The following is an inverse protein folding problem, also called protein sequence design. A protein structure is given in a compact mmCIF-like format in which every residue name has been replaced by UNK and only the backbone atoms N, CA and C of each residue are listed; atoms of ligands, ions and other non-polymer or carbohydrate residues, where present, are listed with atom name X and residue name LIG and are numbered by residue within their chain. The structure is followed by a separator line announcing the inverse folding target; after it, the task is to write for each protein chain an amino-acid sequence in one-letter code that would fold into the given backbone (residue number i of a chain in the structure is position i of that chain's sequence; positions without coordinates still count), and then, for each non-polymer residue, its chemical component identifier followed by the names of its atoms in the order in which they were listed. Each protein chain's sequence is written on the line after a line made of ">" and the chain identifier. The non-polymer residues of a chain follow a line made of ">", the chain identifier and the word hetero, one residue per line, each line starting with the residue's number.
data_IF_787362983103
#
_entry.id   IF_787362983103
#
_cell.length_a   1.000
_cell.length_b   1.000
_cell.length_c   1.000
_cell.angle_alpha   90.00
_cell.angle_beta   90.00
_cell.angle_gamma   90.00
#
_symmetry.space_group_name_H-M   'P 1'
#
loop_
_entity.id
_entity.type
_entity.pdbx_description
1 polymer ?
#
# COMPACT_ATOMS: atom_id res chain seq x y z
N UNK A 1 12.44 -31.08 -1.20
CA UNK A 1 12.94 -29.44 -1.50
C UNK A 1 12.20 -29.09 -3.26
N UNK A 2 11.55 -28.42 -3.75
CA UNK A 2 10.73 -28.42 -4.68
C UNK A 2 11.96 -27.86 -5.66
N UNK A 3 11.59 -28.33 -6.74
CA UNK A 3 12.77 -27.77 -7.81
C UNK A 3 12.43 -26.04 -8.43
N UNK A 4 13.79 -25.17 -8.39
CA UNK A 4 13.54 -23.85 -8.59
C UNK A 4 13.68 -24.08 -9.98
N UNK A 5 12.37 -22.76 -10.67
CA UNK A 5 12.49 -22.49 -11.82
C UNK A 5 13.22 -21.17 -12.11
N UNK A 6 14.00 -21.18 -13.03
CA UNK A 6 14.47 -20.05 -13.88
C UNK A 6 14.51 -19.99 -15.43
N UNK A 7 15.07 -18.55 -15.99
CA UNK A 7 14.80 -18.62 -17.25
C UNK A 7 13.57 -17.28 -18.10
N UNK A 8 12.78 -16.63 -17.31
CA UNK A 8 12.21 -15.82 -17.46
C UNK A 8 13.10 -14.79 -17.62
N UNK A 9 14.01 -14.37 -17.28
CA UNK A 9 14.55 -12.89 -16.73
C UNK A 9 15.78 -13.07 -18.43
N UNK A 10 15.04 -12.04 -19.26
CA UNK A 10 16.31 -11.79 -20.94
C UNK A 10 17.79 -11.70 -19.98
N UNK A 11 18.85 -11.41 -21.23
CA UNK A 11 19.41 -11.17 -20.78
C UNK A 11 20.01 -9.39 -20.43
N UNK A 12 21.01 -9.55 -19.34
CA UNK A 12 21.52 -7.73 -18.72
C UNK A 12 21.64 -6.64 -19.77
N UNK A 13 21.19 -5.57 -19.66
CA UNK A 13 21.16 -4.57 -20.53
C UNK A 13 22.74 -4.47 -21.03
N UNK A 14 22.78 -4.03 -22.64
CA UNK A 14 24.48 -3.31 -23.08
C UNK A 14 24.17 -1.62 -22.74
N UNK A 15 25.62 -1.56 -22.44
CA UNK A 15 25.80 -0.17 -21.80
C UNK A 15 25.06 0.90 -23.09
N UNK A 16 24.88 1.05 -24.23
CA UNK A 16 24.29 1.14 -24.87
C UNK A 16 22.50 1.64 -24.78
N UNK A 17 22.19 0.31 -24.47
CA UNK A 17 20.60 0.78 -24.02
C UNK A 17 20.15 1.08 -22.64
N UNK A 18 21.02 0.65 -21.73
CA UNK A 18 21.30 1.74 -20.42
C UNK A 18 20.96 3.16 -20.68
N UNK A 19 22.18 3.67 -21.39
CA UNK A 19 22.39 5.38 -21.86
C UNK A 19 21.72 5.51 -22.23
N UNK A 20 20.70 5.09 -23.28
CA UNK A 20 19.35 5.33 -23.88
C UNK A 20 18.45 5.68 -22.62
N UNK A 21 17.84 4.89 -22.03
CA UNK A 21 16.90 4.83 -20.79
C UNK A 21 17.19 5.58 -19.86
N UNK A 22 18.22 5.92 -19.99
CA UNK A 22 19.12 6.77 -18.73
C UNK A 22 19.00 8.83 -19.09
N UNK A 23 18.92 8.55 -20.46
CA UNK A 23 18.96 10.01 -20.96
C UNK A 23 17.54 10.88 -21.22
N UNK A 24 16.57 9.82 -21.43
CA UNK A 24 14.90 10.06 -20.94
C UNK A 24 14.78 11.39 -20.29
N UNK A 25 15.46 11.21 -19.07
CA UNK A 25 14.68 12.05 -18.47
C UNK A 25 15.32 13.41 -18.63
N UNK A 26 16.60 13.74 -19.62
CA UNK A 26 16.88 14.93 -19.46
C UNK A 26 16.97 15.21 -20.89
N UNK A 27 15.55 15.36 -21.37
CA UNK A 27 15.43 15.12 -22.77
C UNK A 27 15.24 17.13 -22.91
N UNK A 28 14.77 17.91 -22.06
CA UNK A 28 14.68 19.33 -22.20
C UNK A 28 16.05 20.07 -22.58
N UNK A 29 15.85 20.81 -23.61
CA UNK A 29 17.17 21.20 -23.44
C UNK A 29 17.98 22.32 -22.47
N UNK A 30 17.67 22.73 -21.72
CA UNK A 30 17.66 23.21 -20.06
C UNK A 30 18.87 22.54 -19.75
N UNK A 31 19.12 21.22 -20.30
CA UNK A 31 20.21 20.40 -19.91
C UNK A 31 21.61 20.13 -20.38
N UNK A 32 21.58 20.66 -21.99
CA UNK A 32 22.39 20.99 -23.26
C UNK A 32 23.71 21.17 -22.26
N UNK A 33 23.43 22.29 -21.54
CA UNK A 33 24.67 22.87 -20.69
C UNK A 33 25.30 21.82 -20.26
N UNK A 34 24.42 20.92 -19.42
CA UNK A 34 25.31 19.08 -18.50
C UNK A 34 25.39 17.98 -19.16
N UNK A 35 25.48 18.32 -20.62
CA UNK A 35 25.76 16.89 -20.82
C UNK A 35 26.79 16.19 -20.47
N UNK A 36 28.10 16.92 -20.13
CA UNK A 36 29.05 16.21 -19.57
C UNK A 36 28.80 15.84 -18.20
N UNK A 37 27.91 16.52 -16.91
CA UNK A 37 27.98 16.07 -15.59
C UNK A 37 26.90 14.82 -16.23
N UNK A 38 25.93 14.95 -16.63
CA UNK A 38 24.76 13.87 -16.79
C UNK A 38 25.85 12.27 -17.27
N UNK A 39 26.64 12.77 -17.87
CA UNK A 39 27.44 11.29 -19.01
C UNK A 39 28.48 10.77 -17.36
N UNK A 40 28.96 11.65 -16.74
CA UNK A 40 29.11 11.03 -15.41
C UNK A 40 28.58 10.38 -14.08
N UNK A 41 27.65 11.32 -14.20
CA UNK A 41 25.96 10.53 -13.57
C UNK A 41 26.02 8.83 -14.24
N UNK A 42 25.43 8.94 -15.24
CA UNK A 42 25.30 7.94 -15.88
C UNK A 42 26.05 6.80 -15.85
N UNK A 43 27.43 6.96 -16.18
CA UNK A 43 28.36 6.18 -15.60
C UNK A 43 28.08 5.37 -14.24
N UNK A 44 28.35 6.30 -13.45
CA UNK A 44 27.80 5.53 -11.46
C UNK A 44 27.00 4.75 -11.27
N UNK A 45 25.71 5.91 -12.47
CA UNK A 45 24.06 4.43 -12.03
C UNK A 45 24.45 3.01 -12.94
N UNK A 46 25.44 3.22 -13.91
CA UNK A 46 25.59 1.86 -14.92
C UNK A 46 26.32 1.08 -13.98
N UNK A 47 27.31 1.37 -13.28
CA UNK A 47 28.27 0.63 -12.37
C UNK A 47 27.34 0.00 -11.08
N UNK A 48 26.31 1.05 -10.92
CA UNK A 48 25.51 0.31 -9.70
C UNK A 48 24.54 -0.35 -9.99
N UNK A 49 24.01 -0.55 -11.25
CA UNK A 49 23.14 -1.61 -11.82
C UNK A 49 23.96 -2.82 -12.35
N UNK A 50 25.51 -3.06 -12.83
CA UNK A 50 26.46 -3.60 -12.68
C UNK A 50 26.44 -4.61 -11.46
N UNK A 51 26.59 -3.69 -10.42
CA UNK A 51 27.35 -4.40 -9.42
C UNK A 51 26.02 -4.74 -8.18
N UNK A 52 24.51 -4.80 -8.68
CA UNK A 52 23.24 -5.06 -7.84
C UNK A 52 23.18 -4.12 -6.88
N UNK A 53 23.75 -3.30 -7.17
CA UNK A 53 24.04 -1.99 -5.89
C UNK A 53 22.16 -1.13 -5.30
N UNK A 54 21.71 -2.60 -4.98
CA UNK A 54 19.89 -2.35 -4.18
C UNK A 54 20.03 -1.76 -3.18
N UNK A 55 20.57 -2.00 -1.83
CA UNK A 55 20.76 -1.23 -1.03
C UNK A 55 22.04 -1.06 -0.65
N UNK A 56 22.44 0.05 -0.93
CA UNK A 56 23.96 0.87 -1.00
C UNK A 56 24.56 0.72 0.23
N UNK A 57 23.88 0.87 1.22
CA UNK A 57 24.15 1.27 2.58
C UNK A 57 23.36 -0.20 3.46
N UNK A 58 24.06 -0.81 4.41
CA UNK A 58 24.00 -1.71 5.22
C UNK A 58 24.75 -1.71 6.59
N UNK A 59 24.06 -2.74 7.74
CA UNK A 59 25.18 -3.29 8.97
C UNK A 59 24.56 -4.87 9.45
N UNK A 60 25.47 -4.97 10.08
CA UNK A 60 24.98 -6.31 10.58
C UNK A 60 23.66 -6.07 11.59
N UNK A 61 22.32 -6.89 11.47
CA UNK A 61 21.41 -6.84 11.58
C UNK A 61 21.15 -7.15 13.27
N UNK A 62 22.27 -7.48 14.10
CA UNK A 62 22.35 -7.59 14.83
C UNK A 62 21.30 -8.49 16.11
N UNK A 63 21.53 -8.56 17.29
CA UNK A 63 20.85 -9.17 18.26
C UNK A 63 19.36 -9.33 18.44
N UNK A 64 18.82 -10.36 18.34
CA UNK A 64 17.12 -10.24 18.04
C UNK A 64 16.53 -10.88 16.35
N UNK A 65 17.36 -10.98 15.74
CA UNK A 65 17.41 -11.67 14.76
C UNK A 65 18.14 -13.17 14.57
N UNK A 66 17.48 -13.91 13.28
CA UNK A 66 18.28 -15.26 13.69
C UNK A 66 19.28 -15.70 13.36
N UNK A 67 20.03 -14.64 12.12
CA UNK A 67 21.41 -14.30 11.96
C UNK A 67 21.87 -12.80 11.95
N UNK A 68 22.43 -12.66 13.30
CA UNK A 68 23.42 -11.47 14.06
C UNK A 68 23.99 -10.86 13.07
N UNK A 69 24.28 -11.35 12.26
CA UNK A 69 25.64 -11.18 11.27
C UNK A 69 25.38 -10.45 10.22
N UNK A 70 24.53 -11.12 9.26
CA UNK A 70 23.86 -10.37 7.84
C UNK A 70 23.98 -8.92 7.89
N UNK A 71 24.12 -8.61 6.61
CA UNK A 71 24.46 -7.55 6.33
C UNK A 71 23.06 -6.90 5.90
N UNK A 72 21.86 -6.40 7.09
CA UNK A 72 20.86 -5.72 6.08
C UNK A 72 20.57 -4.27 5.77
N UNK A 73 19.66 -3.56 4.89
CA UNK A 73 19.55 -2.50 4.72
C UNK A 73 19.27 -1.28 5.50
N UNK A 74 19.99 -0.29 6.16
CA UNK A 74 19.30 0.68 6.87
C UNK A 74 18.26 0.87 6.93
N UNK A 75 18.24 1.39 5.71
CA UNK A 75 16.45 2.18 5.00
C UNK A 75 15.30 1.26 5.50
N UNK A 76 15.43 -0.18 5.34
CA UNK A 76 14.86 -0.95 6.18
C UNK A 76 14.63 -1.52 7.57
N UNK A 77 15.47 -0.79 8.23
CA UNK A 77 15.92 -1.31 9.92
C UNK A 77 15.09 -0.15 10.02
N UNK A 78 15.34 1.01 9.75
CA UNK A 78 14.72 2.29 9.86
C UNK A 78 13.09 2.15 9.79
N UNK A 79 13.10 1.52 8.67
CA UNK A 79 11.15 1.43 8.42
C UNK A 79 11.02 0.35 9.22
N UNK A 80 11.34 -0.76 9.63
CA UNK A 80 11.34 -1.63 10.50
C UNK A 80 10.84 -0.82 12.19
N UNK A 81 11.63 0.12 12.39
CA UNK A 81 12.04 0.71 13.72
C UNK A 81 10.35 1.40 14.14
N UNK A 82 10.28 2.13 12.69
CA UNK A 82 8.99 3.29 13.06
C UNK A 82 7.62 2.57 13.34
N UNK A 83 8.03 1.03 12.23
CA UNK A 83 6.14 -0.03 12.36
C UNK A 83 6.36 -0.12 13.46
N UNK A 84 7.29 -0.95 14.23
CA UNK A 84 7.06 -1.45 15.51
C UNK A 84 6.69 -0.09 16.69
N UNK A 85 6.92 1.48 16.37
CA UNK A 85 6.89 1.87 17.33
C UNK A 85 4.87 2.37 17.19
N UNK A 86 4.71 2.80 15.24
CA UNK A 86 3.48 2.66 15.38
C UNK A 86 2.52 1.53 15.99
N UNK A 87 3.01 0.01 15.78
CA UNK A 87 2.42 -0.56 16.63
C UNK A 87 1.95 -0.36 18.01
N UNK A 88 3.31 -0.19 18.42
CA UNK A 88 2.78 0.27 20.34
C UNK A 88 2.09 1.40 20.75
N UNK A 89 2.30 1.96 19.98
CA UNK A 89 0.79 3.34 20.02
C UNK A 89 -0.63 2.48 19.54
N UNK A 90 -0.78 2.03 18.88
CA UNK A 90 -1.79 1.37 18.37
C UNK A 90 -1.89 0.36 19.39
N UNK A 91 -1.47 -0.24 19.93
CA UNK A 91 -1.89 -1.56 21.51
C UNK A 91 -1.70 -0.06 22.47
N UNK A 92 -1.86 1.07 22.68
CA UNK A 92 -1.63 1.66 23.93
C UNK A 92 -3.38 2.37 24.17
N UNK A 93 -3.72 2.41 25.25
CA UNK A 93 -4.96 2.86 25.71
C UNK A 93 -5.45 4.36 25.50
N UNK A 94 -4.06 5.11 26.19
CA UNK A 94 -4.29 6.52 26.68
C UNK A 94 -3.86 7.05 24.86
N UNK A 95 -3.15 6.52 24.08
CA UNK A 95 -3.12 6.85 22.59
C UNK A 95 -4.43 7.40 21.68
N UNK A 96 -4.42 8.23 20.95
CA UNK A 96 -5.98 8.75 20.45
C UNK A 96 -5.99 7.26 19.52
N UNK A 97 -7.28 7.96 19.32
CA UNK A 97 -7.94 7.01 18.32
C UNK A 97 -7.93 7.50 17.10
N UNK A 98 -6.98 6.57 15.79
CA UNK A 98 -6.91 7.10 14.62
C UNK A 98 -7.48 6.12 13.39
N UNK A 99 -8.16 6.84 12.55
CA UNK A 99 -8.73 6.48 11.32
C UNK A 99 -8.01 6.74 10.08
N UNK A 100 -7.22 6.00 8.82
CA UNK A 100 -6.62 6.08 8.09
C UNK A 100 -7.41 6.21 6.76
N UNK A 101 -7.84 7.37 6.18
CA UNK A 101 -8.40 7.54 5.00
C UNK A 101 -8.04 7.74 3.60
N UNK A 102 -8.26 6.38 3.13
CA UNK A 102 -7.73 6.23 1.70
C UNK A 102 -7.74 6.91 0.38
N UNK A 103 -7.57 7.83 0.19
CA UNK A 103 -8.61 8.73 -1.25
C UNK A 103 -7.93 7.51 -2.56
N UNK A 104 -8.32 6.90 -3.24
CA UNK A 104 -8.28 6.01 -4.04
C UNK A 104 -8.20 6.96 -5.71
N UNK A 105 -8.87 7.89 -5.77
CA UNK A 105 -8.45 8.62 -6.96
C UNK A 105 -7.29 8.63 -7.11
N UNK A 106 -6.94 8.68 -8.41
CA UNK A 106 -5.38 8.65 -9.71
C UNK A 106 -5.71 10.03 -10.00
N UNK A 107 -6.56 10.89 -9.91
CA UNK A 107 -6.38 12.20 -10.34
C UNK A 107 -6.79 13.14 -9.31
N UNK A 108 -6.21 14.93 -9.11
CA UNK A 108 -6.79 15.71 -8.83
C UNK A 108 -6.51 16.86 -9.23
N UNK A 109 -6.83 18.19 -9.13
CA UNK A 109 -6.82 19.60 -9.82
C UNK A 109 -5.68 20.08 -10.19
N UNK A 110 -4.37 19.22 -9.55
CA UNK A 110 -2.73 19.95 -9.69
C UNK A 110 -2.43 19.28 -11.18
N UNK A 111 -2.94 18.53 -11.96
CA UNK A 111 -2.49 17.90 -13.41
C UNK A 111 -3.89 18.13 -14.20
N UNK A 112 -3.28 17.64 -15.59
CA UNK A 112 -4.22 17.38 -16.48
C UNK A 112 -5.66 17.52 -16.50
N UNK A 113 -6.24 16.52 -15.31
CA UNK A 113 -7.90 16.67 -15.05
C UNK A 113 -8.47 17.57 -14.55
N UNK A 114 -7.64 18.94 -14.23
CA UNK A 114 -7.85 20.50 -14.10
C UNK A 114 -8.35 20.44 -12.89
N UNK A 115 -9.63 19.41 -12.19
CA UNK A 115 -10.05 19.40 -11.15
C UNK A 115 -10.55 18.40 -10.26
N UNK A 116 -11.12 18.69 -8.94
CA UNK A 116 -11.11 17.75 -7.58
C UNK A 116 -11.62 16.21 -8.15
N UNK A 117 -11.07 15.18 -7.25
CA UNK A 117 -11.97 14.05 -7.45
C UNK A 117 -13.48 14.13 -6.82
N UNK A 118 -14.40 13.48 -7.34
CA UNK A 118 -15.30 13.31 -6.67
C UNK A 118 -15.59 12.05 -5.35
N UNK A 119 -14.11 11.80 -5.72
CA UNK A 119 -13.52 10.93 -4.08
C UNK A 119 -12.95 11.33 -3.48
N UNK A 120 -12.34 12.31 -3.75
CA UNK A 120 -11.56 13.42 -2.56
C UNK A 120 -12.82 14.33 -1.61
N UNK A 121 -14.00 14.88 -2.36
CA UNK A 121 -15.29 15.47 -1.67
C UNK A 121 -16.00 14.12 -0.70
N UNK A 122 -15.82 13.17 -1.18
CA UNK A 122 -16.27 11.86 -0.28
C UNK A 122 -15.43 11.89 1.13
N UNK A 123 -13.79 11.74 0.37
CA UNK A 123 -13.53 11.59 1.42
C UNK A 123 -12.87 12.92 2.98
N UNK A 124 -13.33 13.93 2.15
CA UNK A 124 -13.44 15.11 3.21
C UNK A 124 -15.00 14.73 4.09
N UNK A 125 -15.93 14.65 3.31
CA UNK A 125 -16.86 14.22 3.78
C UNK A 125 -16.68 13.46 5.42
N UNK A 126 -16.21 12.12 5.01
CA UNK A 126 -15.84 10.85 6.01
C UNK A 126 -14.51 11.55 6.85
N UNK A 127 -13.62 12.58 6.57
CA UNK A 127 -12.24 13.36 7.37
C UNK A 127 -13.56 13.87 8.59
N UNK A 128 -14.59 15.32 8.27
CA UNK A 128 -15.53 15.69 8.85
C UNK A 128 -15.95 14.58 10.20
N UNK A 129 -16.28 13.63 9.65
CA UNK A 129 -17.01 12.92 10.17
C UNK A 129 -16.31 12.07 11.64
N UNK A 130 -15.25 11.81 11.44
CA UNK A 130 -14.11 11.46 12.43
C UNK A 130 -13.41 12.26 12.85
N UNK A 131 -13.38 13.46 12.62
CA UNK A 131 -12.81 14.40 13.39
C UNK A 131 -13.47 14.96 14.48
N UNK A 132 -15.11 15.40 13.59
CA UNK A 132 -16.26 15.18 14.90
C UNK A 132 -16.56 14.54 16.04
N UNK A 133 -15.86 13.32 15.67
CA UNK A 133 -15.99 12.09 16.96
C UNK A 133 -14.47 12.12 17.52
N UNK A 134 -13.97 13.20 17.62
CA UNK A 134 -12.75 13.00 18.30
C UNK A 134 -11.57 12.67 18.03
N UNK A 135 -11.58 11.69 16.96
CA UNK A 135 -10.44 10.75 16.66
C UNK A 135 -9.42 11.44 15.39
N UNK A 136 -8.43 10.88 15.37
CA UNK A 136 -7.54 11.39 14.22
C UNK A 136 -7.98 10.96 12.94
N UNK A 137 -7.91 12.05 12.25
CA UNK A 137 -8.34 11.54 10.50
C UNK A 137 -6.89 11.37 10.01
N UNK A 138 -6.81 10.45 9.10
CA UNK A 138 -5.25 10.45 8.54
C UNK A 138 -5.32 10.20 7.04
N UNK A 139 -5.53 11.44 6.10
CA UNK A 139 -6.00 11.29 5.01
C UNK A 139 -4.40 10.58 4.06
N UNK A 140 -4.57 9.37 3.21
CA UNK A 140 -3.61 9.09 2.29
C UNK A 140 -4.08 9.52 0.81
N UNK A 141 -3.87 10.27 -0.28
CA UNK A 141 -4.32 10.73 -1.26
C UNK A 141 -3.16 10.13 -2.35
N UNK A 142 -3.83 9.01 -2.93
CA UNK A 142 -3.13 8.34 -3.44
C UNK A 142 -3.21 8.89 -5.07
N UNK A 143 -3.67 10.15 -5.19
CA UNK A 143 -3.67 11.40 -6.43
C UNK A 143 -2.11 11.71 -6.19
N UNK A 144 -1.23 11.61 -5.22
CA UNK A 144 0.07 12.37 -5.74
C UNK A 144 0.81 11.54 -6.08
N UNK A 145 0.56 10.07 -6.11
CA UNK A 145 0.97 9.40 -7.53
C UNK A 145 1.43 9.74 -8.58
N UNK A 146 0.48 10.13 -9.20
CA UNK A 146 0.34 10.42 -10.60
C UNK A 146 0.66 12.66 -10.63
N UNK A 147 0.74 12.69 -9.38
CA UNK A 147 0.44 14.59 -9.74
C UNK A 147 1.73 14.99 -8.68
N UNK A 148 2.29 14.82 -8.29
CA UNK A 148 3.47 14.78 -7.49
C UNK A 148 4.58 14.44 -7.62
N UNK A 149 5.94 15.00 -8.46
CA UNK A 149 7.14 14.46 -9.00
C UNK A 149 7.98 14.26 -7.67
N UNK A 150 8.58 12.94 -8.40
CA UNK A 150 9.29 11.57 -7.45
C UNK A 150 8.36 11.23 -6.68
N UNK A 151 6.99 11.13 -6.46
CA UNK A 151 6.49 10.18 -5.38
C UNK A 151 5.61 8.97 -6.37
N UNK A 152 6.52 7.20 -6.35
CA UNK A 152 5.61 6.46 -6.92
C UNK A 152 5.82 5.41 -6.09
N UNK A 153 4.64 4.65 -6.60
CA UNK A 153 4.33 3.04 -6.16
C UNK A 153 5.02 2.22 -7.02
N UNK A 154 6.11 1.39 -6.85
CA UNK A 154 6.45 0.28 -7.38
C UNK A 154 5.52 -0.74 -7.54
N UNK A 155 5.35 -1.65 -8.27
CA UNK A 155 4.77 -2.94 -8.31
C UNK A 155 5.01 -3.79 -7.48
N UNK A 156 4.31 -4.52 -6.68
CA UNK A 156 4.50 -5.90 -6.21
C UNK A 156 5.46 -7.10 -6.91
N UNK A 157 6.59 -7.18 -6.47
CA UNK A 157 7.21 -8.33 -7.21
C UNK A 157 6.63 -9.67 -7.12
N UNK A 158 5.65 -10.03 -6.35
CA UNK A 158 4.57 -11.21 -6.13
C UNK A 158 5.90 -12.48 -5.13
N UNK A 159 6.76 -11.91 -4.54
CA UNK A 159 7.47 -12.91 -3.37
C UNK A 159 7.00 -14.00 -2.69
N UNK A 160 6.13 -14.19 -2.61
CA UNK A 160 4.64 -14.83 -2.19
C UNK A 160 4.62 -16.02 -2.63
N UNK A 161 4.54 -15.73 -4.30
CA UNK A 161 4.25 -16.66 -4.76
C UNK A 161 5.29 -17.41 -5.27
N UNK A 162 6.77 -17.26 -4.55
CA UNK A 162 7.59 -18.41 -4.51
C UNK A 162 7.67 -18.90 -3.16
N UNK A 163 7.49 -18.68 -2.10
CA UNK A 163 7.02 -19.04 -1.04
C UNK A 163 6.93 -17.59 -0.05
N UNK A 164 5.97 -17.95 0.83
CA UNK A 164 5.41 -16.48 2.08
C UNK A 164 6.99 -16.09 3.05
N UNK A 165 7.89 -16.53 3.17
CA UNK A 165 8.94 -16.59 4.07
C UNK A 165 9.88 -15.41 3.06
N UNK A 166 9.48 -15.80 1.90
CA UNK A 166 10.42 -14.86 1.38
C UNK A 166 9.68 -13.70 0.51
N UNK A 167 8.50 -13.25 0.80
CA UNK A 167 7.93 -12.01 1.44
C UNK A 167 8.18 -11.47 2.64
N UNK A 168 8.93 -10.18 2.75
CA UNK A 168 9.23 -9.36 4.10
C UNK A 168 8.22 -8.17 4.57
N UNK A 169 8.25 -8.13 5.79
CA UNK A 169 7.59 -7.31 6.69
C UNK A 169 8.68 -6.22 7.50
N UNK A 170 8.55 -5.41 6.91
CA UNK A 170 7.86 -4.54 6.02
C UNK A 170 8.90 -4.90 4.36
N UNK A 171 8.43 -4.81 3.58
CA UNK A 171 8.48 -4.94 1.86
C UNK A 171 10.04 -4.94 1.97
N UNK A 172 11.29 -5.90 1.69
CA UNK A 172 12.59 -5.63 1.20
C UNK A 172 12.76 -5.81 -0.20
N UNK A 173 11.97 -5.55 -1.00
CA UNK A 173 12.12 -5.54 -2.41
C UNK A 173 12.56 -4.12 -3.34
N UNK A 174 12.01 -3.05 -2.01
CA UNK A 174 12.09 -1.57 -2.32
C UNK A 174 12.60 -1.22 -0.66
N UNK A 175 13.33 0.43 -1.64
CA UNK A 175 13.85 0.93 -2.89
C UNK A 175 14.98 0.12 -3.41
N UNK A 176 14.93 -0.02 -4.47
CA UNK A 176 16.02 -0.56 -5.30
C UNK A 176 16.92 0.57 -6.01
N UNK A 177 18.04 1.07 -4.95
CA UNK A 177 18.70 1.90 -6.14
C UNK A 177 19.39 1.52 -7.31
N UNK A 178 19.65 0.71 -7.23
CA UNK A 178 20.28 -0.20 -8.74
C UNK A 178 19.41 -0.22 -10.16
N UNK A 179 17.98 0.30 -10.02
CA UNK A 179 17.19 -0.30 -10.69
C UNK A 179 16.19 1.31 -10.68
N UNK A 180 16.68 2.13 -9.85
CA UNK A 180 16.11 3.31 -10.21
C UNK A 180 14.60 3.70 -9.78
N UNK A 181 14.57 2.86 -8.57
CA UNK A 181 13.22 3.03 -7.51
C UNK A 181 13.29 3.70 -6.17
N UNK A 182 14.13 4.48 -6.43
CA UNK A 182 14.66 5.06 -4.52
C UNK A 182 13.37 5.38 -4.53
N UNK A 183 12.47 6.16 -5.23
CA UNK A 183 11.30 7.36 -4.83
C UNK A 183 10.38 6.66 -4.58
N UNK A 184 10.52 5.02 -3.96
CA UNK A 184 9.11 4.47 -3.62
C UNK A 184 8.36 5.02 -2.19
N UNK A 185 7.57 5.22 -2.25
CA UNK A 185 6.59 5.56 -1.37
C UNK A 185 5.97 4.75 0.06
N UNK A 186 5.93 3.67 -0.25
CA UNK A 186 5.57 2.80 0.55
C UNK A 186 5.78 2.75 1.91
N UNK A 187 7.14 3.02 2.01
CA UNK A 187 7.49 2.99 3.67
C UNK A 187 6.84 3.79 4.69
N UNK A 188 6.21 4.48 3.91
CA UNK A 188 5.59 5.48 5.08
C UNK A 188 4.18 5.25 5.35
N UNK A 189 3.60 4.75 3.90
CA UNK A 189 2.40 4.20 3.69
C UNK A 189 1.92 3.35 5.11
N UNK A 190 3.09 1.65 5.07
CA UNK A 190 2.99 0.86 5.70
C UNK A 190 3.12 1.28 6.90
N UNK A 191 3.58 2.66 7.39
CA UNK A 191 3.62 3.31 8.86
C UNK A 191 2.27 3.95 9.56
N UNK A 192 1.25 4.08 8.80
CA UNK A 192 0.39 4.78 8.10
C UNK A 192 -0.90 3.54 8.86
N UNK A 193 -0.78 2.46 7.71
CA UNK A 193 -1.44 1.46 7.99
C UNK A 193 -1.47 0.91 9.22
N UNK A 194 0.19 0.76 10.34
CA UNK A 194 0.44 0.09 11.28
C UNK A 194 -0.50 0.96 12.76
N UNK A 195 -0.35 2.39 12.20
CA UNK A 195 -0.61 3.20 12.90
C UNK A 195 -2.38 3.37 13.36
N UNK A 196 -3.06 2.84 12.31
CA UNK A 196 -4.23 3.08 12.17
C UNK A 196 -5.24 1.81 12.87
N UNK A 197 -5.92 2.38 13.65
CA UNK A 197 -7.30 1.00 14.75
C UNK A 197 -8.18 1.01 13.33
N UNK A 198 -8.57 1.93 12.45
CA UNK A 198 -9.36 1.58 11.39
C UNK A 198 -9.08 2.29 9.64
N UNK A 199 -9.48 1.70 8.40
CA UNK A 199 -8.60 2.00 7.56
C UNK A 199 -10.19 2.65 6.45
N UNK A 200 -10.56 3.55 6.29
CA UNK A 200 -11.99 3.48 5.10
C UNK A 200 -10.92 3.75 4.04
N UNK A 201 -11.69 3.21 3.05
CA UNK A 201 -11.08 2.89 1.59
C UNK A 201 -12.19 3.69 0.83
N UNK A 202 -11.52 5.00 -0.12
CA UNK A 202 -13.21 5.34 -1.07
C UNK A 202 -12.45 5.93 -2.15
N UNK A 203 -13.13 5.28 -3.13
CA UNK A 203 -11.90 4.52 -4.54
C UNK A 203 -13.40 5.04 -5.92
N UNK A 204 -12.84 5.26 -6.78
CA UNK A 204 -13.67 5.10 -8.41
C UNK A 204 -13.61 3.77 -8.35
N UNK A 205 -14.59 3.52 -9.32
CA UNK A 205 -14.33 2.21 -10.32
C UNK A 205 -13.88 2.68 -11.34
N UNK A 206 -12.35 2.36 -11.94
CA UNK A 206 -12.03 2.25 -13.17
C UNK A 206 -11.93 1.09 -14.08
N UNK A 207 -12.99 0.91 -14.87
CA UNK A 207 -12.85 -0.94 -15.76
C UNK A 207 -13.35 -1.87 -14.61
N UNK A 208 -14.23 -2.10 -14.10
CA UNK A 208 -14.89 -2.72 -13.01
C UNK A 208 -13.58 -2.66 -11.96
N UNK A 209 -12.52 -2.04 -11.74
CA UNK A 209 -11.54 -2.30 -10.83
C UNK A 209 -11.33 -1.38 -10.33
N UNK A 210 -9.99 -1.35 -8.76
CA UNK A 210 -9.03 -0.23 -8.69
C UNK A 210 -8.60 0.47 -9.09
N UNK A 211 -8.14 1.59 -9.09
CA UNK A 211 -7.48 2.84 -9.60
C UNK A 211 -6.15 2.19 -9.60
N UNK A 212 -5.25 2.37 -10.86
CA UNK A 212 -4.43 1.98 -10.37
C UNK A 212 -3.74 2.32 -9.34
N UNK A 213 -2.72 3.19 -8.91
CA UNK A 213 -2.41 3.74 -7.47
C UNK A 213 -2.93 3.05 -6.59
N UNK A 214 -4.31 2.97 -6.14
CA UNK A 214 -4.70 2.03 -5.15
C UNK A 214 -4.69 0.90 -5.19
N UNK A 215 -4.15 -0.04 -6.48
CA UNK A 215 -3.92 -1.55 -6.86
C UNK A 215 -2.83 -1.74 -6.39
N UNK A 216 -1.35 -0.17 -6.75
CA UNK A 216 -0.62 -0.54 -6.47
C UNK A 216 -0.44 -1.13 -4.67
N UNK A 217 -1.15 0.03 -4.04
CA UNK A 217 -0.87 -0.15 -2.68
C UNK A 217 -1.24 -1.45 -2.25
N UNK A 218 -2.42 -1.63 -2.52
CA UNK A 218 -2.85 -3.09 -2.58
C UNK A 218 -2.12 -4.56 -2.94
N UNK A 219 -1.50 -4.48 -3.59
CA UNK A 219 -0.53 -5.46 -4.21
C UNK A 219 0.78 -5.50 -3.22
N UNK A 220 0.81 -3.99 -3.25
CA UNK A 220 2.21 -4.18 -1.69
C UNK A 220 2.46 -4.50 -1.01
N UNK A 221 0.62 -4.83 -0.17
CA UNK A 221 0.26 -4.99 1.19
C UNK A 221 0.23 -6.32 1.45
N UNK A 222 0.41 -6.89 0.43
CA UNK A 222 0.43 -8.45 0.40
C UNK A 222 1.51 -9.04 1.36
N UNK A 223 2.50 -8.08 1.67
CA UNK A 223 3.77 -8.37 2.99
C UNK A 223 3.24 -8.50 4.23
N UNK A 224 2.12 -7.80 4.64
CA UNK A 224 1.00 -7.85 5.63
C UNK A 224 0.59 -9.08 6.09
N UNK A 225 -0.18 -9.60 5.12
CA UNK A 225 -0.68 -10.59 5.48
C UNK A 225 0.09 -12.06 5.46
N UNK A 226 1.32 -12.23 5.29
CA UNK A 226 2.01 -13.22 5.98
C UNK A 226 3.63 -12.73 5.78
N UNK A 227 4.14 -11.65 5.74
CA UNK A 227 5.68 -11.63 5.20
C UNK A 227 6.54 -11.62 6.67
N UNK A 228 7.22 -12.22 6.20
CA UNK A 228 8.68 -12.63 7.08
C UNK A 228 9.16 -11.29 8.31
N UNK A 229 9.05 -11.31 9.29
CA UNK A 229 9.29 -10.13 9.34
C UNK A 229 11.08 -9.95 9.80
N UNK A 230 11.60 -11.26 9.74
CA UNK A 230 13.37 -11.45 9.89
C UNK A 230 14.12 -11.64 8.21
N UNK A 231 14.23 -10.77 7.25
CA UNK A 231 15.08 -10.75 6.24
C UNK A 231 16.36 -11.98 6.46
N UNK A 232 16.67 -12.00 8.05
CA UNK A 232 18.07 -12.68 7.77
C UNK A 232 17.97 -14.53 8.09
N UNK A 233 16.61 -14.64 8.25
CA UNK A 233 16.27 -16.02 7.74
C UNK A 233 16.73 -16.77 6.48
N UNK A 234 16.53 -16.18 5.35
CA UNK A 234 16.40 -16.34 4.04
C UNK A 234 17.62 -15.42 3.67
N UNK A 235 18.46 -15.06 4.46
CA UNK A 235 19.62 -14.50 4.01
C UNK A 235 19.50 -13.40 2.88
N UNK A 236 18.29 -12.44 3.46
CA UNK A 236 17.74 -11.81 1.81
C UNK A 236 16.53 -12.31 0.80
N UNK A 237 16.94 -12.78 -0.36
CA UNK A 237 16.30 -13.20 -1.23
C UNK A 237 16.24 -14.52 -2.03
N UNK A 238 16.93 -15.54 -0.90
CA UNK A 238 16.90 -16.51 -1.30
C UNK A 238 15.68 -17.96 -1.30
N UNK A 239 15.57 -18.48 -2.46
CA UNK A 239 14.30 -18.84 -2.78
C UNK A 239 14.14 -20.11 -2.15
N UNK A 240 15.50 -21.04 -2.56
CA UNK A 240 15.78 -21.99 -1.20
C UNK A 240 15.66 -21.60 0.31
N UNK A 241 15.78 -21.40 0.53
CA UNK A 241 15.54 -20.99 2.08
C UNK A 241 13.97 -20.67 2.88
N UNK A 242 13.36 -19.76 1.75
CA UNK A 242 12.25 -19.38 2.47
C UNK A 242 11.27 -20.81 1.86
N UNK A 243 11.64 -21.14 1.04
CA UNK A 243 10.76 -22.79 0.39
C UNK A 243 10.88 -23.96 1.67
N UNK A 244 11.93 -23.73 2.01
CA UNK A 244 12.50 -24.93 3.18
C UNK A 244 11.53 -23.97 4.78
N UNK A 245 11.82 -22.90 4.91
CA UNK A 245 10.71 -22.40 6.04
C UNK A 245 9.48 -22.83 5.93
N UNK A 246 9.13 -22.37 4.92
CA UNK A 246 7.71 -22.83 4.72
C UNK A 246 7.09 -24.16 4.41
N UNK A 247 7.97 -24.98 4.37
CA UNK A 247 7.84 -26.87 4.46
C UNK A 247 7.73 -27.22 5.45
N UNK A 248 8.48 -26.51 6.63
CA UNK A 248 8.56 -26.65 7.74
C UNK A 248 7.09 -26.06 8.93
N UNK A 249 6.50 -25.38 7.65
CA UNK A 249 5.23 -25.07 8.68
C UNK A 249 5.44 -23.22 8.98
N UNK A 250 4.60 -22.44 7.68
CA UNK A 250 4.28 -21.00 7.93
C UNK A 250 3.20 -20.38 8.76
N UNK A 251 3.28 -19.45 9.61
CA UNK A 251 2.19 -19.57 10.68
C UNK A 251 1.78 -18.16 10.13
N UNK A 252 1.90 -17.47 9.31
CA UNK A 252 1.32 -16.34 8.35
C UNK A 252 0.02 -14.99 9.16
N UNK A 253 1.47 -14.33 9.94
CA UNK A 253 0.97 -13.68 11.33
C UNK A 253 0.16 -12.48 10.98
N UNK A 254 -0.77 -12.45 10.07
CA UNK A 254 -1.70 -10.82 10.04
C UNK A 254 -0.99 -9.92 10.02
N UNK A 255 -0.15 -9.07 10.05
CA UNK A 255 0.28 -8.16 10.74
C UNK A 255 -0.32 -6.83 10.94
N UNK A 256 -1.27 -6.95 9.96
CA UNK A 256 -2.26 -5.47 10.58
C UNK A 256 -3.37 -6.25 10.37
N UNK A 257 -4.24 -7.44 11.24
CA UNK A 257 -5.12 -7.93 12.09
C UNK A 257 -5.45 -7.20 13.36
N UNK A 258 -6.81 -7.33 13.39
CA UNK A 258 -7.96 -6.21 14.07
C UNK A 258 -8.27 -5.10 13.92
N UNK A 259 -7.99 -4.36 13.10
CA UNK A 259 -7.94 -2.89 12.61
C UNK A 259 -9.35 -3.31 12.10
N UNK A 260 -10.50 -2.56 12.43
CA UNK A 260 -12.06 -2.24 11.55
C UNK A 260 -11.32 -1.60 10.03
N UNK A 261 -12.32 -2.05 9.33
CA UNK A 261 -12.51 -1.31 8.08
C UNK A 261 -13.77 -0.86 7.13
N UNK A 262 -13.46 0.46 6.27
CA UNK A 262 -15.52 0.54 5.63
C UNK A 262 -14.79 0.93 4.71
N UNK A 263 -15.44 0.96 3.12
CA UNK A 263 -15.63 1.03 1.80
C UNK A 263 -16.71 1.84 1.23
N UNK A 264 -16.08 2.94 0.47
CA UNK A 264 -16.95 3.46 -0.09
C UNK A 264 -16.76 3.62 -1.58
N UNK A 265 -17.17 2.62 -2.68
CA UNK A 265 -16.98 2.82 -3.82
C UNK A 265 -17.76 3.53 -4.91
N UNK A 266 -17.13 4.20 -5.89
CA UNK A 266 -18.66 5.21 -6.66
C UNK A 266 -17.99 4.94 -8.15
N UNK A 267 -19.06 5.12 -9.26
CA UNK A 267 -18.84 5.14 -10.47
C UNK A 267 -19.99 5.60 -11.10
N UNK A 268 -20.44 5.70 -12.22
CA UNK A 268 -20.78 6.26 -12.91
C UNK A 268 -22.13 5.29 -14.13
N UNK A 269 -21.94 4.57 -13.77
CA UNK A 269 -22.22 2.98 -15.16
C UNK A 269 -22.62 1.94 -14.77
N UNK A 270 -21.29 1.20 -14.42
CA UNK A 270 -21.13 0.07 -13.87
C UNK A 270 -19.81 -0.55 -12.95
N UNK A 271 -20.12 -1.79 -12.57
CA UNK A 271 -18.58 -2.11 -11.84
C UNK A 271 -18.69 -2.06 -10.29
N UNK A 272 -19.16 -1.10 -9.77
CA UNK A 272 -19.18 -0.40 -8.27
C UNK A 272 -18.98 -1.75 -7.45
N UNK A 273 -20.25 -2.73 -7.80
CA UNK A 273 -20.66 -3.79 -6.46
C UNK A 273 -19.63 -4.82 -6.79
N UNK A 274 -18.84 -5.19 -7.83
CA UNK A 274 -18.05 -6.41 -8.05
C UNK A 274 -16.36 -5.65 -7.25
N UNK A 275 -16.41 -4.39 -7.38
CA UNK A 275 -15.21 -3.64 -6.97
C UNK A 275 -15.26 -3.46 -5.17
N UNK A 276 -16.32 -2.93 -5.24
CA UNK A 276 -16.82 -2.39 -3.65
C UNK A 276 -16.55 -4.24 -2.78
N UNK A 277 -16.79 -4.95 -3.19
CA UNK A 277 -16.85 -7.08 -2.93
C UNK A 277 -15.04 -7.41 -2.55
N UNK A 278 -14.46 -7.00 -3.94
CA UNK A 278 -13.02 -7.30 -4.07
C UNK A 278 -12.52 -6.35 -2.98
N UNK A 279 -12.53 -5.22 -2.35
CA UNK A 279 -12.16 -4.53 -1.47
C UNK A 279 -12.30 -4.89 -0.19
N UNK A 280 -13.32 -5.69 -0.15
CA UNK A 280 -13.47 -6.23 1.29
C UNK A 280 -13.26 -7.41 1.62
N UNK A 281 -13.25 -8.18 0.80
CA UNK A 281 -13.05 -9.51 0.73
C UNK A 281 -11.15 -9.25 0.81
N UNK A 282 -10.23 -8.66 0.63
CA UNK A 282 -9.43 -8.49 0.58
C UNK A 282 -9.16 -8.07 1.75
N UNK A 283 -9.83 -6.92 2.35
CA UNK A 283 -9.39 -5.96 3.76
C UNK A 283 -9.82 -7.86 5.15
N UNK A 284 -11.11 -8.31 4.90
CA UNK A 284 -11.19 -9.49 5.59
C UNK A 284 -10.21 -10.61 5.25
N UNK A 285 -9.81 -10.96 4.30
CA UNK A 285 -8.81 -12.01 4.29
C UNK A 285 -7.44 -11.37 5.39
N UNK A 286 -6.76 -10.23 5.31
CA UNK A 286 -5.89 -9.38 6.23
C UNK A 286 -6.02 -9.85 7.27
N UNK A 287 -7.63 -9.95 8.19
CA UNK A 287 -7.51 -10.03 9.32
C UNK A 287 -8.34 -9.11 9.45
N UNK A 288 -8.52 -7.65 9.05
CA UNK A 288 -9.22 -6.34 9.39
C UNK A 288 -11.11 -6.89 9.76
N UNK A 289 -11.34 -6.19 10.81
CA UNK A 289 -12.85 -6.11 11.15
C UNK A 289 -14.63 -5.32 10.71
N UNK A 290 -15.54 -6.33 10.16
CA UNK A 290 -16.14 -5.27 9.59
C UNK A 290 -16.54 -4.15 10.15
N UNK A 291 -17.17 -3.33 10.16
CA UNK A 291 -17.76 -2.51 10.71
C UNK A 291 -19.55 -2.14 10.44
N UNK A 292 -19.84 -3.02 9.96
CA UNK A 292 -21.02 -3.50 9.65
C UNK A 292 -21.65 -3.22 8.36
N UNK A 293 -23.02 -3.76 8.14
CA UNK A 293 -23.30 -2.87 6.68
C UNK A 293 -23.30 -1.77 6.26
N UNK A 294 -23.62 -1.21 6.74
CA UNK A 294 -23.80 0.59 6.59
C UNK A 294 -21.87 0.82 6.35
N UNK A 295 -21.30 0.41 6.07
CA UNK A 295 -19.39 0.52 6.39
C UNK A 295 -19.23 0.18 4.69
N UNK A 296 -19.97 -0.42 3.75
CA UNK A 296 -19.68 -1.24 2.97
C UNK A 296 -20.74 -0.62 1.83
N UNK A 297 -20.52 0.65 1.20
CA UNK A 297 -20.86 1.38 0.12
C UNK A 297 -21.07 1.15 -1.60
N UNK A 298 -21.42 0.71 -2.47
CA UNK A 298 -20.91 0.86 -3.83
C UNK A 298 -22.39 1.68 -4.00
N UNK A 299 -22.20 3.23 -5.13
CA UNK A 299 -23.01 3.91 -5.52
C UNK A 299 -22.86 4.17 -6.82
N UNK A 300 -23.84 4.49 -7.86
CA UNK A 300 -23.69 5.43 -9.18
C UNK A 300 -23.92 6.75 -8.84
N UNK A 301 -23.31 7.55 -9.08
CA UNK A 301 -23.27 9.01 -9.22
C UNK A 301 -23.73 9.54 -10.46
N UNK A 302 -24.81 10.07 -10.93
CA UNK A 302 -25.22 10.37 -12.02
C UNK A 302 -25.34 9.40 -13.27
N UNK A 303 -26.12 8.29 -12.72
CA UNK A 303 -25.74 7.06 -13.39
C UNK A 303 -26.34 7.52 -14.81
N UNK A 304 -25.72 7.01 -15.88
CA UNK A 304 -25.94 7.36 -17.20
C UNK A 304 -25.73 9.16 -17.75
N UNK A 305 -25.91 10.02 -16.91
CA UNK A 305 -25.53 11.53 -16.76
C UNK A 305 -24.15 12.13 -17.65
N UNK A 306 -24.53 12.63 -18.50
CA UNK A 306 -22.59 13.48 -19.07
C UNK A 306 -21.84 13.76 -17.74
N UNK A 307 -20.53 13.51 -18.28
CA UNK A 307 -19.54 13.56 -17.46
C UNK A 307 -19.41 15.02 -17.34
N UNK A 308 -19.76 15.96 -18.26
CA UNK A 308 -19.05 17.66 -17.56
C UNK A 308 -20.35 17.90 -16.42
N UNK A 309 -21.41 17.54 -15.72
CA UNK A 309 -22.02 17.58 -14.39
C UNK A 309 -21.78 16.75 -13.64
N UNK A 310 -20.98 16.14 -13.52
CA UNK A 310 -20.72 14.95 -12.57
C UNK A 310 -20.78 15.46 -10.94
N UNK A 311 -20.02 16.51 -11.19
CA UNK A 311 -19.44 17.33 -9.62
C UNK A 311 -21.53 17.83 -9.47
N UNK A 312 -21.82 18.12 -10.37
CA UNK A 312 -23.40 18.71 -9.87
C UNK A 312 -24.47 17.84 -9.32
N UNK A 313 -24.59 16.56 -9.94
CA UNK A 313 -24.87 15.43 -9.79
C UNK A 313 -24.42 14.63 -7.93
N UNK A 314 -23.19 14.66 -7.88
CA UNK A 314 -23.05 14.51 -6.35
C UNK A 314 -24.07 15.61 -5.30
N UNK A 315 -23.48 16.74 -5.94
CA UNK A 315 -24.12 17.78 -5.26
C UNK A 315 -25.72 17.97 -4.91
N UNK A 316 -26.37 17.57 -5.66
CA UNK A 316 -27.39 17.09 -5.78
C UNK A 316 -27.99 16.04 -4.84
N UNK A 317 -27.15 15.35 -5.10
CA UNK A 317 -27.69 13.76 -4.38
C UNK A 317 -27.33 13.61 -3.15
N UNK A 318 -27.92 14.32 -1.84
CA UNK A 318 -27.69 14.23 -0.50
C UNK A 318 -27.83 12.72 -0.25
N UNK A 319 -28.61 12.46 -0.72
CA UNK A 319 -28.59 11.03 -0.12
C UNK A 319 -27.27 10.22 -0.13
N UNK A 320 -26.26 9.56 -1.03
CA UNK A 320 -25.07 9.50 -1.44
C UNK A 320 -24.10 10.16 -0.38
N UNK A 321 -24.11 11.35 -0.45
CA UNK A 321 -23.71 11.97 0.68
C UNK A 321 -23.76 12.07 2.19
N UNK A 322 -24.73 11.33 2.28
CA UNK A 322 -25.38 10.93 3.93
C UNK A 322 -24.64 9.72 3.74
N UNK A 323 -25.11 8.83 3.14
CA UNK A 323 -24.68 7.36 2.81
C UNK A 323 -23.24 7.03 3.26
N UNK A 324 -22.17 8.29 2.60
CA UNK A 324 -20.60 8.45 2.64
C UNK A 324 -20.03 8.85 3.94
N UNK A 325 -20.93 9.41 4.56
CA UNK A 325 -20.92 9.62 6.26
C UNK A 325 -21.24 8.69 7.11
N UNK A 326 -22.79 8.17 6.90
CA UNK A 326 -22.79 7.03 7.34
C UNK A 326 -21.95 5.78 7.59
N UNK A 327 -20.96 5.60 6.54
CA UNK A 327 -19.78 4.81 6.79
C UNK A 327 -18.80 5.01 7.44
N UNK A 328 -18.25 6.65 7.82
CA UNK A 328 -17.42 6.92 8.37
C UNK A 328 -18.19 6.81 9.93
N UNK A 329 -19.55 7.25 10.70
CA UNK A 329 -20.06 7.30 11.37
C UNK A 329 -20.22 5.39 11.75
N UNK A 330 -20.15 4.74 11.15
CA UNK A 330 -19.89 2.81 11.66
C UNK A 330 -18.37 2.90 11.68
N UNK A 331 -17.48 3.49 11.06
CA UNK A 331 -15.91 2.91 11.17
C UNK A 331 -15.75 3.54 12.65
N UNK A 332 -16.41 4.97 13.39
CA UNK A 332 -16.18 5.73 14.38
C UNK A 332 -17.12 4.49 15.57
N UNK A 333 -17.31 4.28 15.40
CA UNK A 333 -18.67 3.20 16.05
C UNK A 333 -17.19 1.78 16.68
N UNK A 334 -16.79 1.73 15.37
CA UNK A 334 -16.57 0.17 15.22
C UNK A 334 -15.34 0.19 16.41
N UNK A 335 -14.30 1.34 15.61
CA UNK A 335 -13.30 1.92 16.59
C UNK A 335 -13.47 2.18 18.12
N UNK A 336 -14.63 2.82 18.28
CA UNK A 336 -14.52 2.85 19.86
C UNK A 336 -15.16 1.80 20.50
N UNK A 337 -16.13 0.84 20.10
CA UNK A 337 -15.64 -0.63 21.09
C UNK A 337 -14.36 -1.78 20.28
N UNK A 338 -14.02 -1.52 19.34
CA UNK A 338 -12.89 -2.00 19.50
C UNK A 338 -11.80 -1.88 20.55
N UNK A 339 -11.67 -0.52 20.70
CA UNK A 339 -11.02 0.20 21.95
C UNK A 339 -11.13 -0.01 23.23
N UNK A 340 -12.51 -0.22 23.12
CA UNK A 340 -12.84 -0.94 24.67
C UNK A 340 -12.64 -2.07 24.83
N UNK A 341 -12.31 -2.79 23.90
CA UNK A 341 -12.46 -4.49 23.90
C UNK A 341 -13.70 -4.97 23.70
N UNK A 342 -14.79 -4.43 22.65
CA UNK A 342 -16.73 -4.73 23.12
C UNK A 342 -17.09 -5.35 21.87
N UNK A 343 -16.11 -5.16 20.68
CA UNK A 343 -16.38 -5.00 19.33
C UNK A 343 -16.44 -6.71 19.32
N UNK A 344 -17.39 -7.19 18.81
CA UNK A 344 -17.99 -8.97 18.77
C UNK A 344 -17.38 -8.83 17.33
N UNK A 345 -16.68 -9.95 17.47
CA UNK A 345 -15.90 -10.88 16.50
C UNK A 345 -16.37 -12.19 16.57
N UNK A 346 -17.55 -12.88 16.34
CA UNK A 346 -18.08 -14.42 16.48
C UNK A 346 -17.20 -15.51 16.50
N UNK A 347 -16.10 -15.17 15.59
CA UNK A 347 -15.49 -16.32 14.72
C UNK A 347 -14.22 -16.17 15.54
N UNK A 348 -13.90 -15.05 16.64
CA UNK A 348 -12.44 -14.80 16.73
C UNK A 348 -11.56 -16.06 17.09
N UNK A 349 -12.31 -17.10 17.39
CA UNK A 349 -11.67 -18.18 18.58
C UNK A 349 -11.48 -19.51 17.24
N UNK A 350 -12.48 -18.90 16.00
CA UNK A 350 -12.53 -19.78 14.84
C UNK A 350 -11.03 -20.38 14.82
N UNK A 351 -10.05 -21.35 14.55
CA UNK A 351 -9.02 -21.87 14.18
C UNK A 351 -9.53 -22.08 12.31
N UNK A 352 -8.90 -21.27 11.81
CA UNK A 352 -8.86 -22.12 9.77
C UNK A 352 -8.06 -23.33 9.96
N UNK A 353 -8.84 -24.58 9.60
CA UNK A 353 -8.16 -25.21 8.73
C UNK A 353 -7.04 -25.25 7.76
N UNK A 354 -7.31 -24.89 7.05
CA UNK A 354 -6.63 -24.52 5.94
C UNK A 354 -5.83 -22.71 5.83
N UNK A 355 -4.37 -22.57 6.59
CA UNK A 355 -3.94 -21.54 6.38
C UNK A 355 -3.16 -21.26 5.48
N UNK A 356 -2.52 -22.55 4.54
CA UNK A 356 -2.53 -22.21 3.26
C UNK A 356 -1.53 -23.37 2.87
#
# INVERSE_FOLDING_TARGET
>A
MTKIRTGQAPAPLTRAQFQERFQVRFYDPAFDGEREAIARLEAIAWDALQEGRKAPFTRPAGRGFADPTYEVSLQWLDTRKRLKAAQKLWGDSAAPSRVLLVCGSARNDGTCPGEVSKTWRLTEMAQRVVERAGMQADVLDLSLVTSEYGRNIHPCKGCVSSAMPLCHWPCSCYPNHALNQADDWMAEIYERWVAAHAVIILAPTYWYQSPSPLKLMIDRLVCADGGNPDPTTTHGKHVAEAKRIEQQGWDYPKHLAGRAYGVVVHGDVAGVEAHRRNLTDWLEWMGLIDAGAAAKLDRYIGYYEPYYNSHDALDKDRAVQEEARNVARSVVRAVTELRAGRLSQPDKQVKWPRTK
#
